data_IF_143670342982
#
_entry.id   IF_143670342982
#
_cell.length_a   1.000
_cell.length_b   1.000
_cell.length_c   1.000
_cell.angle_alpha   90.00
_cell.angle_beta   90.00
_cell.angle_gamma   90.00
#
_symmetry.space_group_name_H-M   'P 1'
#
loop_
_entity.id
_entity.type
_entity.pdbx_description
1 polymer ?
#
# COMPACT_ATOMS: atom_id res chain seq x y z
N UNK A 1 -21.20 -26.26 23.49
CA UNK A 1 -20.74 -26.20 22.14
C UNK A 1 -21.02 -25.81 21.53
N UNK A 2 -22.60 -25.02 21.21
CA UNK A 2 -23.53 -24.62 20.33
C UNK A 2 -22.89 -23.13 20.62
N UNK A 3 -23.00 -22.69 22.01
CA UNK A 3 -23.10 -21.36 22.62
C UNK A 3 -21.27 -20.85 22.05
N UNK A 4 -20.32 -21.97 21.89
CA UNK A 4 -19.08 -21.22 21.14
C UNK A 4 -19.23 -20.68 20.12
N UNK A 5 -19.93 -21.58 19.22
CA UNK A 5 -20.02 -21.50 17.96
C UNK A 5 -20.43 -19.59 17.68
N UNK A 6 -21.75 -19.47 18.28
CA UNK A 6 -22.22 -18.23 18.34
C UNK A 6 -21.43 -16.87 18.82
N UNK A 7 -20.02 -17.29 20.07
CA UNK A 7 -19.21 -16.40 20.18
C UNK A 7 -18.25 -15.86 18.63
N UNK A 8 -18.00 -16.86 18.32
CA UNK A 8 -17.05 -16.65 17.17
C UNK A 8 -17.93 -15.91 15.90
N UNK A 9 -18.96 -16.60 15.79
CA UNK A 9 -19.72 -15.85 14.46
C UNK A 9 -19.57 -14.33 14.91
N UNK A 10 -20.30 -13.91 16.02
CA UNK A 10 -20.51 -12.26 16.62
C UNK A 10 -19.08 -11.64 16.69
N UNK A 11 -17.97 -12.27 16.92
CA UNK A 11 -16.83 -11.85 16.61
C UNK A 11 -16.66 -11.91 15.31
N UNK A 12 -16.59 -12.60 14.50
CA UNK A 12 -16.90 -12.59 12.69
C UNK A 12 -17.39 -11.19 12.77
N UNK A 13 -19.17 -10.87 12.98
CA UNK A 13 -19.45 -9.96 12.31
C UNK A 13 -19.39 -8.57 12.99
N UNK A 14 -18.68 -8.31 14.67
CA UNK A 14 -18.52 -7.09 14.64
C UNK A 14 -17.18 -6.70 14.05
N UNK A 15 -16.03 -8.10 13.87
CA UNK A 15 -15.30 -6.76 13.31
C UNK A 15 -15.31 -7.36 11.70
N UNK A 16 -15.78 -7.58 11.04
CA UNK A 16 -16.40 -6.75 9.24
C UNK A 16 -17.41 -5.99 9.73
N UNK A 17 -18.11 -5.47 10.51
CA UNK A 17 -18.67 -3.96 10.66
C UNK A 17 -17.68 -3.16 11.05
N UNK A 18 -16.13 -3.10 11.67
CA UNK A 18 -15.78 -2.70 11.74
C UNK A 18 -14.11 -2.64 10.48
N UNK A 19 -14.61 -3.39 9.85
CA UNK A 19 -14.16 -3.53 8.30
C UNK A 19 -14.79 -2.76 7.11
N UNK A 20 -15.70 -2.07 7.16
CA UNK A 20 -16.10 -1.44 6.67
C UNK A 20 -16.03 -0.08 6.86
N UNK A 21 -15.42 -0.11 7.14
CA UNK A 21 -14.60 1.42 7.88
C UNK A 21 -15.76 2.67 8.32
N UNK A 22 -15.06 3.65 8.62
CA UNK A 22 -16.28 4.92 9.53
C UNK A 22 -17.10 4.94 8.83
N UNK A 23 -17.56 5.03 7.26
CA UNK A 23 -18.79 5.30 6.65
C UNK A 23 -19.22 3.81 5.84
N UNK A 24 -20.49 3.73 5.45
CA UNK A 24 -21.27 2.55 4.72
C UNK A 24 -20.81 2.93 3.21
N UNK A 25 -20.37 2.32 2.40
CA UNK A 25 -20.37 2.44 0.93
C UNK A 25 -21.47 1.44 0.56
N UNK A 26 -22.06 1.96 -0.21
CA UNK A 26 -23.18 1.13 -1.28
C UNK A 26 -23.01 1.51 -2.50
N UNK A 27 -22.75 0.30 -3.19
CA UNK A 27 -22.56 1.01 -4.48
C UNK A 27 -21.60 1.99 -5.03
N UNK A 28 -20.51 2.32 -4.22
CA UNK A 28 -19.80 3.73 -4.56
C UNK A 28 -20.76 4.70 -3.81
N UNK A 29 -21.62 4.94 -3.35
CA UNK A 29 -22.52 5.94 -2.51
C UNK A 29 -21.88 6.00 -1.33
N UNK A 30 -21.66 6.95 -0.28
CA UNK A 30 -21.62 7.02 0.95
C UNK A 30 -22.61 7.16 1.74
N UNK A 31 -23.28 6.63 2.43
CA UNK A 31 -24.44 6.91 3.11
C UNK A 31 -23.95 7.62 4.76
N UNK A 32 -24.55 8.51 5.21
CA UNK A 32 -24.57 9.36 6.47
C UNK A 32 -24.77 8.44 7.56
N UNK A 33 -24.39 6.97 7.43
CA UNK A 33 -24.43 6.42 8.59
C UNK A 33 -23.08 6.17 9.35
N UNK A 34 -22.87 6.38 10.59
CA UNK A 34 -21.98 6.49 11.15
C UNK A 34 -21.69 4.72 11.61
N UNK A 35 -20.06 4.40 11.41
CA UNK A 35 -20.23 3.07 11.45
C UNK A 35 -18.80 2.90 13.00
N UNK A 36 -19.10 1.63 13.88
CA UNK A 36 -18.47 1.87 14.97
C UNK A 36 -16.98 2.06 14.84
N UNK A 37 -16.00 2.14 13.16
CA UNK A 37 -15.09 2.38 13.44
C UNK A 37 -14.79 3.74 13.02
N UNK A 38 -15.99 5.06 13.11
CA UNK A 38 -15.97 5.72 13.32
C UNK A 38 -15.42 6.45 14.53
N UNK A 39 -15.88 6.26 15.33
CA UNK A 39 -15.44 5.87 17.09
C UNK A 39 -14.00 5.63 17.20
N UNK A 40 -13.66 4.31 16.55
CA UNK A 40 -12.41 4.21 17.03
C UNK A 40 -11.37 4.30 16.31
N UNK A 41 -11.34 5.17 15.36
CA UNK A 41 -10.54 6.06 14.33
C UNK A 41 -9.89 7.45 15.22
N UNK A 42 -10.84 7.61 16.23
CA UNK A 42 -10.53 8.89 17.30
C UNK A 42 -9.89 8.51 18.15
N UNK A 43 -9.16 7.34 18.16
CA UNK A 43 -8.80 6.64 19.81
C UNK A 43 -7.25 6.72 19.77
N UNK A 44 -6.29 7.28 20.42
CA UNK A 44 -5.07 7.99 20.39
C UNK A 44 -3.79 6.37 20.46
N UNK A 45 -4.74 5.72 21.47
CA UNK A 45 -3.58 4.37 21.33
C UNK A 45 -3.49 3.46 20.13
N UNK A 46 -4.61 3.26 19.37
CA UNK A 46 -4.94 2.75 18.52
C UNK A 46 -4.60 3.10 17.03
N UNK A 47 -3.22 3.45 17.05
CA UNK A 47 -2.70 4.60 15.57
C UNK A 47 -2.39 3.81 14.35
N UNK A 48 -1.80 2.79 14.90
CA UNK A 48 -1.57 1.66 13.66
C UNK A 48 -2.48 0.43 13.23
N UNK A 49 -3.96 0.77 14.25
CA UNK A 49 -4.83 -0.19 13.58
C UNK A 49 -5.85 0.56 13.31
N UNK A 50 -5.75 2.01 12.94
CA UNK A 50 -6.77 2.66 12.39
C UNK A 50 -7.54 2.11 11.13
N UNK A 51 -6.47 1.19 10.21
CA UNK A 51 -6.73 1.12 9.03
C UNK A 51 -7.92 0.26 8.58
N UNK A 52 -9.09 0.60 8.66
CA UNK A 52 -10.51 -0.75 8.68
C UNK A 52 -10.14 -1.82 7.86
N UNK A 53 -9.03 -1.80 7.02
CA UNK A 53 -8.95 -3.30 6.17
C UNK A 53 -8.54 -4.34 7.04
N UNK A 54 -7.62 -3.80 8.02
CA UNK A 54 -6.60 -4.46 8.84
C UNK A 54 -8.12 -5.51 9.88
N UNK A 55 -9.08 -5.08 9.98
CA UNK A 55 -9.67 -5.90 11.10
C UNK A 55 -10.25 -7.06 10.00
N UNK A 56 -10.07 -6.97 8.67
CA UNK A 56 -11.07 -8.17 8.03
C UNK A 56 -10.00 -9.39 7.97
N UNK A 57 -8.70 -9.18 8.18
CA UNK A 57 -7.95 -10.59 8.98
C UNK A 57 -8.64 -11.30 10.35
N UNK A 58 -8.96 -10.58 11.23
CA UNK A 58 -9.43 -11.23 12.21
C UNK A 58 -10.85 -11.28 11.65
N UNK A 59 -11.60 -10.26 11.10
CA UNK A 59 -13.25 -11.04 10.57
C UNK A 59 -13.32 -12.65 9.82
N UNK A 60 -12.25 -12.58 9.06
CA UNK A 60 -12.20 -14.04 8.50
C UNK A 60 -11.62 -15.33 9.24
N UNK A 61 -10.52 -14.54 10.63
CA UNK A 61 -10.29 -15.76 11.18
C UNK A 61 -11.53 -16.06 12.43
N UNK A 62 -12.34 -15.81 12.53
CA UNK A 62 -13.44 -15.60 13.46
C UNK A 62 -14.43 -16.08 12.50
N UNK A 63 -14.75 -16.23 11.30
CA UNK A 63 -15.56 -16.82 10.52
C UNK A 63 -15.07 -17.72 10.12
N UNK A 64 -13.46 -18.31 9.90
CA UNK A 64 -13.53 -19.98 9.36
C UNK A 64 -13.64 -20.75 10.80
N UNK A 65 -13.24 -20.08 12.25
CA UNK A 65 -13.74 -20.82 13.66
C UNK A 65 -15.28 -21.23 13.63
N UNK A 66 -15.95 -20.11 13.49
CA UNK A 66 -17.31 -20.41 13.38
C UNK A 66 -17.79 -21.61 12.39
N UNK A 67 -17.40 -21.39 11.23
CA UNK A 67 -17.74 -22.44 9.93
C UNK A 67 -17.08 -23.69 10.34
N UNK A 68 -16.18 -23.76 10.95
CA UNK A 68 -15.15 -25.18 11.61
C UNK A 68 -16.23 -25.85 12.54
N UNK A 69 -16.34 -25.00 13.27
CA UNK A 69 -17.35 -25.56 14.35
C UNK A 69 -18.70 -25.64 14.00
N UNK A 70 -19.29 -25.09 13.49
CA UNK A 70 -20.71 -25.30 12.76
C UNK A 70 -20.55 -26.51 12.31
N UNK A 71 -19.69 -26.58 11.24
CA UNK A 71 -19.45 -27.80 10.32
C UNK A 71 -19.25 -29.23 11.53
N UNK A 72 -18.33 -29.33 12.43
CA UNK A 72 -17.85 -30.32 13.50
C UNK A 72 -19.75 -30.34 14.19
N UNK A 73 -20.26 -29.44 13.87
CA UNK A 73 -21.83 -29.57 15.03
C UNK A 73 -22.80 -30.74 14.16
N UNK A 74 -22.87 -30.31 12.96
CA UNK A 74 -23.26 -31.01 11.98
C UNK A 74 -23.11 -32.19 11.25
N UNK A 75 -21.85 -32.38 11.35
CA UNK A 75 -21.41 -34.08 11.37
C UNK A 75 -21.84 -34.77 12.44
N UNK A 76 -21.61 -34.51 13.76
CA UNK A 76 -22.27 -35.07 14.79
C UNK A 76 -23.29 -35.27 14.75
N UNK A 77 -24.49 -34.29 14.86
CA UNK A 77 -25.86 -34.45 14.52
C UNK A 77 -26.32 -35.43 13.46
N UNK A 78 -26.19 -35.35 12.31
CA UNK A 78 -26.21 -36.28 11.13
C UNK A 78 -25.28 -37.39 11.23
N UNK A 79 -24.13 -38.02 11.98
CA UNK A 79 -24.25 -39.47 12.55
C UNK A 79 -24.56 -40.32 13.57
N UNK A 80 -25.30 -39.10 14.58
CA UNK A 80 -26.35 -39.55 15.67
C UNK A 80 -27.82 -39.92 15.25
N UNK A 81 -28.22 -39.15 13.56
CA UNK A 81 -29.55 -39.34 13.75
C UNK A 81 -29.15 -40.91 12.77
N UNK A 82 -28.52 -41.07 11.81
CA UNK A 82 -27.58 -42.07 11.06
C UNK A 82 -27.92 -43.13 11.68
N UNK A 83 -26.85 -43.53 13.11
CA UNK A 83 -26.97 -44.37 14.05
C UNK A 83 -27.91 -44.56 14.72
N UNK A 84 -28.97 -43.87 14.61
CA UNK A 84 -30.61 -43.64 15.38
C UNK A 84 -31.21 -44.99 14.73
N UNK A 85 -31.11 -44.25 13.13
CA UNK A 85 -31.88 -44.75 12.19
C UNK A 85 -31.94 -46.53 11.64
N UNK A 86 -30.23 -46.53 11.85
CA UNK A 86 -29.49 -47.59 11.33
C UNK A 86 -28.14 -48.04 11.92
N UNK A 87 -28.03 -49.10 12.84
CA UNK A 87 -26.86 -49.36 13.79
C UNK A 87 -25.83 -49.97 13.18
N UNK A 88 -26.45 -50.84 12.29
CA UNK A 88 -25.64 -51.86 11.05
C UNK A 88 -25.00 -51.24 10.14
N UNK A 89 -25.58 -50.14 9.46
CA UNK A 89 -24.86 -49.55 8.27
C UNK A 89 -24.48 -48.12 8.69
N UNK A 90 -24.34 -48.02 10.13
CA UNK A 90 -23.16 -46.79 10.40
C UNK A 90 -21.85 -47.43 10.53
N UNK A 91 -21.57 -48.48 10.67
CA UNK A 91 -20.16 -48.88 10.56
C UNK A 91 -19.41 -48.97 9.36
N UNK A 92 -19.81 -49.34 7.80
CA UNK A 92 -19.81 -49.41 6.93
C UNK A 92 -19.43 -48.58 6.01
N UNK A 93 -20.23 -47.59 6.09
CA UNK A 93 -20.35 -46.20 5.34
C UNK A 93 -18.62 -45.34 5.37
N UNK A 94 -18.13 -45.10 4.37
CA UNK A 94 -16.79 -44.30 4.21
C UNK A 94 -17.27 -42.91 4.47
N UNK A 95 -16.93 -42.14 5.58
CA UNK A 95 -17.08 -41.10 5.51
C UNK A 95 -17.07 -39.99 4.68
N UNK A 96 -16.41 -40.23 3.30
CA UNK A 96 -15.43 -39.38 2.51
C UNK A 96 -16.73 -39.09 0.94
N UNK A 97 -17.98 -39.09 0.86
CA UNK A 97 -19.17 -38.50 0.29
C UNK A 97 -19.03 -37.21 0.41
N UNK A 98 -18.54 -36.40 0.45
CA UNK A 98 -19.09 -34.93 0.58
C UNK A 98 -20.61 -34.57 0.55
N UNK A 99 -21.27 -34.33 1.66
CA UNK A 99 -22.87 -33.94 1.62
C UNK A 99 -23.04 -33.16 0.86
N UNK A 100 -23.92 -32.68 0.09
CA UNK A 100 -24.60 -32.00 -0.82
C UNK A 100 -24.01 -30.09 0.38
N UNK A 101 -24.51 -30.50 1.30
CA UNK A 101 -24.24 -29.45 1.56
C UNK A 101 -22.43 -28.80 2.21
N UNK A 102 -21.74 -29.86 2.43
CA UNK A 102 -20.18 -29.52 2.29
C UNK A 102 -19.82 -29.40 1.22
N UNK A 103 -19.66 -29.57 0.43
CA UNK A 103 -20.02 -29.52 -1.62
C UNK A 103 -20.50 -27.80 -1.75
N UNK A 104 -21.74 -27.33 -0.64
CA UNK A 104 -22.18 -25.66 -1.33
C UNK A 104 -21.37 -24.79 -0.49
N UNK A 105 -21.34 -25.38 0.63
CA UNK A 105 -20.09 -24.39 1.67
C UNK A 105 -18.79 -24.36 0.89
N UNK A 106 -18.02 -25.54 1.02
CA UNK A 106 -16.94 -25.39 -0.12
C UNK A 106 -16.93 -24.24 -1.33
N UNK A 107 -17.79 -24.60 -2.03
CA UNK A 107 -18.35 -23.96 -2.97
C UNK A 107 -18.26 -22.28 -3.51
N UNK A 108 -18.68 -21.95 -2.08
CA UNK A 108 -19.43 -20.47 -1.54
C UNK A 108 -18.14 -19.90 -0.98
N UNK A 109 -17.14 -21.02 -0.59
CA UNK A 109 -16.00 -20.44 0.48
C UNK A 109 -14.59 -19.96 -1.25
N UNK A 110 -14.89 -21.16 -2.39
CA UNK A 110 -13.95 -21.26 -3.29
C UNK A 110 -14.53 -19.89 -4.22
N UNK A 111 -16.23 -19.36 -4.21
CA UNK A 111 -16.51 -18.09 -4.75
C UNK A 111 -15.82 -17.08 -4.07
N UNK A 112 -16.09 -16.69 -2.79
CA UNK A 112 -15.15 -16.10 -2.09
C UNK A 112 -13.84 -15.97 -2.15
N UNK A 113 -13.18 -16.79 -2.58
CA UNK A 113 -11.77 -17.17 -2.87
C UNK A 113 -11.64 -16.66 -4.58
N UNK A 114 -12.74 -16.77 -5.39
CA UNK A 114 -12.70 -16.21 -6.15
C UNK A 114 -12.47 -14.85 -7.19
N UNK A 115 -11.44 -14.47 -6.46
CA UNK A 115 -10.77 -13.03 -6.98
C UNK A 115 -11.09 -12.84 -8.45
N UNK A 116 -12.54 -12.48 -8.16
CA UNK A 116 -13.05 -12.20 -9.99
C UNK A 116 -11.87 -10.82 -10.12
N UNK A 117 -11.59 -10.72 -11.01
CA UNK A 117 -10.34 -9.47 -11.37
C UNK A 117 -11.21 -8.31 -11.07
N UNK A 118 -10.42 -7.80 -10.15
CA UNK A 118 -11.23 -6.54 -9.58
C UNK A 118 -10.81 -5.40 -10.97
N UNK A 119 -12.01 -5.12 -11.23
CA UNK A 119 -11.51 -3.97 -12.82
C UNK A 119 -10.32 -2.88 -12.50
N UNK A 120 -9.19 -3.46 -12.35
CA UNK A 120 -9.02 -2.53 -11.85
C UNK A 120 -9.01 -1.46 -13.07
N UNK A 121 -8.60 0.18 -12.80
CA UNK A 121 -8.75 1.33 -13.36
C UNK A 121 -7.31 1.32 -13.98
N UNK A 122 -7.30 1.32 -15.00
CA UNK A 122 -5.92 1.34 -15.90
C UNK A 122 -5.47 3.22 -15.61
N UNK A 123 -4.71 2.63 -14.32
CA UNK A 123 -3.76 4.11 -13.96
C UNK A 123 -2.94 4.19 -15.49
N UNK A 124 -2.92 5.67 -15.70
CA UNK A 124 -2.10 5.68 -16.54
C UNK A 124 -0.56 6.06 -16.60
N UNK A 125 -0.01 4.73 -16.93
CA UNK A 125 1.95 5.03 -16.30
C UNK A 125 2.32 6.15 -17.20
N UNK A 126 2.85 7.03 -16.50
CA UNK A 126 3.87 7.99 -17.32
C UNK A 126 4.99 7.42 -18.11
N UNK A 127 5.38 7.87 -19.73
CA UNK A 127 5.97 6.85 -20.43
C UNK A 127 7.96 7.17 -19.74
N UNK A 128 7.57 8.18 -19.46
CA UNK A 128 8.83 8.63 -18.68
C UNK A 128 9.47 7.21 -18.38
N UNK A 129 8.82 6.51 -17.16
CA UNK A 129 9.34 5.34 -16.77
C UNK A 129 9.47 3.85 -18.17
N UNK A 130 9.38 4.10 -18.98
CA UNK A 130 9.90 3.19 -20.05
C UNK A 130 10.91 4.02 -20.35
N UNK A 131 11.56 5.36 -20.24
CA UNK A 131 12.66 5.68 -21.03
C UNK A 131 13.47 5.18 -19.95
N UNK A 132 13.11 5.22 -18.39
CA UNK A 132 14.26 4.40 -17.20
C UNK A 132 14.16 3.53 -17.37
N UNK A 133 13.39 2.86 -17.58
CA UNK A 133 13.75 0.94 -17.96
C UNK A 133 14.80 1.07 -19.30
N UNK A 134 14.45 1.23 -20.54
CA UNK A 134 15.45 1.55 -21.62
C UNK A 134 16.86 1.80 -21.48
N UNK A 135 16.62 3.30 -20.29
CA UNK A 135 18.32 3.66 -19.97
C UNK A 135 19.14 2.72 -19.12
N UNK A 136 18.17 1.95 -18.49
CA UNK A 136 18.74 1.35 -17.05
C UNK A 136 19.02 -0.18 -17.67
N UNK A 137 19.05 -0.51 -19.16
CA UNK A 137 18.82 -1.95 -19.52
C UNK A 137 20.61 -2.96 -19.07
N UNK A 138 20.45 -3.52 -17.96
CA UNK A 138 21.26 -4.79 -17.36
C UNK A 138 21.51 -3.92 -16.02
N UNK A 139 21.22 -2.67 -15.68
CA UNK A 139 21.86 -1.72 -14.28
C UNK A 139 20.90 -1.84 -13.40
N UNK A 140 21.11 -2.08 -11.53
CA UNK A 140 20.14 -1.95 -10.91
C UNK A 140 20.20 -0.10 -10.75
N UNK A 141 19.64 0.29 -10.51
CA UNK A 141 19.57 1.87 -10.12
C UNK A 141 18.52 2.04 -8.99
N UNK A 142 18.25 2.82 -8.40
CA UNK A 142 17.66 3.34 -7.68
C UNK A 142 16.97 4.78 -8.07
N UNK A 143 15.41 4.79 -8.05
CA UNK A 143 14.78 6.00 -8.55
C UNK A 143 14.40 6.84 -7.54
N UNK A 144 14.61 7.65 -7.29
CA UNK A 144 13.97 8.95 -5.72
C UNK A 144 12.82 9.80 -6.71
N UNK A 145 11.45 9.42 -5.95
CA UNK A 145 10.39 10.31 -6.68
C UNK A 145 9.93 11.42 -5.63
N UNK A 146 10.15 12.82 -6.17
CA UNK A 146 9.80 13.38 -5.37
C UNK A 146 8.72 14.60 -5.75
N UNK A 147 7.57 15.49 -5.13
CA UNK A 147 7.23 15.07 -3.80
C UNK A 147 7.30 13.59 -3.55
N UNK A 148 7.09 12.99 -2.45
CA UNK A 148 6.88 11.48 -2.21
C UNK A 148 5.95 11.00 -3.13
N UNK A 149 5.79 10.07 -3.22
CA UNK A 149 4.17 9.12 -4.38
C UNK A 149 3.54 8.39 -2.97
N UNK A 150 2.27 8.16 -3.61
CA UNK A 150 1.44 7.54 -2.61
C UNK A 150 2.09 6.01 -2.90
N UNK A 151 2.10 5.86 -1.49
CA UNK A 151 2.92 4.24 -1.25
C UNK A 151 1.85 3.18 -2.32
N UNK A 152 0.54 3.36 -3.04
CA UNK A 152 0.28 2.44 -3.85
C UNK A 152 0.50 2.80 -5.49
N UNK A 153 1.12 4.07 -6.02
CA UNK A 153 1.24 4.11 -7.32
C UNK A 153 3.19 3.57 -7.30
N UNK A 154 3.79 3.39 -6.61
CA UNK A 154 4.96 2.80 -6.59
C UNK A 154 5.25 1.23 -6.86
N UNK A 155 4.50 0.50 -6.09
CA UNK A 155 4.69 -0.99 -7.01
C UNK A 155 4.02 -1.06 -7.92
N UNK A 156 3.23 -0.18 -8.76
CA UNK A 156 2.70 -0.28 -10.43
C UNK A 156 3.85 0.04 -10.73
N UNK A 157 4.80 1.22 -10.82
CA UNK A 157 5.30 1.88 -11.45
C UNK A 157 6.85 1.40 -11.44
N UNK A 158 7.08 0.49 -10.08
CA UNK A 158 7.73 -0.31 -9.95
C UNK A 158 7.89 -1.29 -10.76
N UNK A 159 6.70 -2.10 -11.37
CA UNK A 159 6.81 -2.93 -12.28
C UNK A 159 7.24 -2.73 -13.50
N UNK A 160 6.86 -1.65 -13.94
CA UNK A 160 7.56 -1.06 -15.63
C UNK A 160 9.06 -0.48 -15.59
N UNK A 161 9.44 0.09 -14.60
CA UNK A 161 10.83 0.26 -14.58
C UNK A 161 11.49 -0.41 -14.05
N UNK A 162 11.60 -1.53 -13.15
CA UNK A 162 12.01 -2.55 -12.40
C UNK A 162 13.27 -2.22 -11.80
N UNK A 163 13.22 -0.73 -11.16
CA UNK A 163 14.21 -0.22 -10.37
C UNK A 163 13.77 0.23 -8.98
N UNK A 164 14.35 0.42 -8.15
CA UNK A 164 14.77 0.58 -6.55
C UNK A 164 13.62 1.54 -6.62
N UNK A 165 12.39 1.66 -6.25
CA UNK A 165 11.85 2.96 -5.90
C UNK A 165 12.06 3.46 -4.52
N UNK A 166 12.16 4.44 -4.55
CA UNK A 166 12.13 5.00 -3.06
C UNK A 166 11.03 6.42 -2.92
N UNK A 167 9.98 6.36 -2.09
CA UNK A 167 9.31 7.12 -1.88
C UNK A 167 9.97 8.49 -1.37
N UNK A 168 10.85 8.74 -0.57
CA UNK A 168 11.45 10.12 -0.07
C UNK A 168 12.92 10.02 0.18
N UNK A 169 13.53 10.77 -0.10
CA UNK A 169 15.40 10.97 0.35
C UNK A 169 15.35 10.45 1.75
N UNK A 170 14.43 10.82 3.00
CA UNK A 170 14.50 9.47 3.90
C UNK A 170 14.59 8.01 3.95
N UNK A 171 12.83 7.64 2.57
CA UNK A 171 13.08 6.49 2.88
C UNK A 171 13.82 5.32 2.21
N UNK A 172 14.92 6.24 1.28
CA UNK A 172 16.17 6.04 0.46
C UNK A 172 17.00 5.07 1.38
N UNK A 173 16.98 4.62 2.70
CA UNK A 173 17.66 3.84 3.27
C UNK A 173 17.59 2.66 3.60
N UNK A 174 18.97 2.34 3.56
CA UNK A 174 19.18 0.62 3.49
C UNK A 174 18.43 -0.14 4.43
N UNK A 175 17.42 -1.11 4.46
CA UNK A 175 16.67 -1.05 5.02
C UNK A 175 18.47 -2.36 5.82
N UNK A 176 19.61 -2.16 5.98
CA UNK A 176 20.63 -3.06 5.73
C UNK A 176 22.19 -2.14 6.37
N UNK A 177 22.13 -0.67 6.53
CA UNK A 177 23.29 -0.06 6.96
C UNK A 177 23.03 0.44 8.48
N UNK A 178 23.84 -0.43 9.52
CA UNK A 178 23.52 -0.01 10.80
C UNK A 178 24.33 0.57 11.27
N UNK A 179 24.22 2.23 10.85
CA UNK A 179 25.05 2.93 10.93
C UNK A 179 24.38 3.90 11.05
N UNK A 180 23.46 4.69 12.35
CA UNK A 180 23.00 5.64 12.54
C UNK A 180 23.64 7.15 12.70
N UNK A 181 24.90 6.90 12.49
CA UNK A 181 25.94 7.82 12.52
C UNK A 181 25.88 8.73 11.35
N UNK A 182 25.72 8.27 9.83
CA UNK A 182 25.31 9.00 8.71
C UNK A 182 24.63 9.57 8.52
N UNK A 183 23.34 9.04 8.90
CA UNK A 183 22.03 10.16 9.46
C UNK A 183 22.38 11.67 10.09
N UNK A 184 23.08 11.11 11.17
CA UNK A 184 22.79 12.85 12.07
C UNK A 184 24.12 13.51 11.92
N UNK A 185 24.39 13.65 10.85
CA UNK A 185 25.11 14.39 9.83
C UNK A 185 24.47 15.64 9.43
N UNK A 186 24.44 17.28 10.57
CA UNK A 186 23.80 18.35 10.43
C UNK A 186 23.63 18.17 8.80
N UNK A 187 24.29 18.15 7.97
CA UNK A 187 24.43 18.38 5.99
C UNK A 187 23.54 17.33 5.87
N UNK A 188 22.93 16.02 6.10
CA UNK A 188 22.16 15.33 5.72
C UNK A 188 20.62 15.62 6.07
N UNK A 189 20.43 16.06 7.54
CA UNK A 189 19.21 16.88 7.60
C UNK A 189 19.09 18.11 6.75
N UNK A 190 20.06 18.98 6.44
CA UNK A 190 20.21 20.27 5.73
C UNK A 190 19.44 19.78 4.11
N UNK A 191 19.98 18.46 3.93
CA UNK A 191 20.01 17.85 2.67
C UNK A 191 18.47 17.89 2.37
N UNK A 192 18.38 16.62 3.12
CA UNK A 192 16.89 16.09 3.35
C UNK A 192 15.56 16.89 3.46
N UNK A 193 15.79 18.07 4.41
CA UNK A 193 15.13 18.72 4.62
C UNK A 193 14.97 20.18 3.41
N UNK A 194 15.93 20.13 3.20
CA UNK A 194 15.92 21.05 2.40
C UNK A 194 15.54 20.93 0.79
N UNK A 195 15.89 20.02 0.94
CA UNK A 195 15.22 19.73 -0.85
C UNK A 195 14.16 19.42 -0.96
N UNK A 196 13.09 18.62 0.16
CA UNK A 196 11.90 19.07 0.76
C UNK A 196 11.25 19.93 0.25
N UNK A 197 12.18 21.48 1.03
CA UNK A 197 11.42 22.67 0.38
C UNK A 197 11.49 23.26 -0.54
N UNK A 198 10.54 23.88 -1.42
CA UNK A 198 10.67 24.47 -2.29
C UNK A 198 11.07 25.48 -2.62
N UNK A 199 12.26 25.45 -3.63
CA UNK A 199 13.05 26.37 -3.27
C UNK A 199 14.40 27.19 -2.96
N UNK A 200 14.21 25.77 -2.35
CA UNK A 200 15.94 25.94 -1.10
C UNK A 200 16.94 26.41 -1.83
N UNK A 201 17.23 25.90 -2.92
CA UNK A 201 18.33 25.84 -3.48
C UNK A 201 18.63 27.08 -3.83
N UNK A 202 17.43 27.49 -4.42
CA UNK A 202 17.56 29.75 -4.84
C UNK A 202 17.97 30.32 -4.25
N UNK A 203 17.79 30.03 -2.76
CA UNK A 203 18.04 31.35 -2.03
C UNK A 203 19.50 30.97 -1.12
N UNK A 204 20.59 29.66 -1.71
CA UNK A 204 21.92 29.52 -1.68
C UNK A 204 22.67 30.49 -2.18
N UNK A 205 23.89 30.47 -1.17
CA UNK A 205 25.14 31.75 -1.81
C UNK A 205 25.56 30.38 -3.16
N UNK A 206 26.37 31.46 -4.16
CA UNK A 206 27.29 30.09 -4.87
C UNK A 206 27.86 29.09 -4.10
N UNK A 207 28.81 29.72 -3.51
CA UNK A 207 29.43 28.46 -2.54
C UNK A 207 28.41 27.34 -1.72
N UNK A 208 27.60 27.38 -1.18
CA UNK A 208 26.29 26.93 -0.52
C UNK A 208 26.54 25.83 -1.61
N UNK A 209 25.38 26.45 -2.80
CA UNK A 209 24.92 25.57 -4.07
C UNK A 209 26.34 24.30 -4.10
N UNK A 210 27.61 24.95 -4.37
CA UNK A 210 28.82 24.24 -4.38
C UNK A 210 28.63 23.18 -3.80
N UNK A 211 28.78 23.55 -2.56
CA UNK A 211 28.92 22.35 -1.28
C UNK A 211 27.92 21.15 -1.56
N UNK A 212 26.55 22.30 -1.61
CA UNK A 212 25.03 21.46 -1.95
C UNK A 212 25.01 20.11 -2.86
N UNK A 213 26.10 20.56 -4.22
CA UNK A 213 25.89 20.11 -5.28
C UNK A 213 26.56 18.78 -4.72
N UNK A 214 27.84 18.74 -4.11
CA UNK A 214 29.15 17.69 -4.22
C UNK A 214 28.22 16.76 -2.47
N UNK A 215 27.55 17.04 -2.21
CA UNK A 215 26.86 16.62 -0.93
C UNK A 215 25.94 15.58 -2.28
N UNK A 216 25.21 16.20 -2.51
CA UNK A 216 24.21 15.29 -3.59
C UNK A 216 24.52 14.62 -4.22
N UNK A 217 25.74 14.49 -4.48
CA UNK A 217 26.53 13.16 -5.82
C UNK A 217 27.37 12.36 -5.26
N UNK A 218 27.40 12.45 -3.59
CA UNK A 218 28.42 11.77 -2.92
C UNK A 218 27.20 11.22 -2.46
N UNK A 219 26.12 11.55 -1.85
CA UNK A 219 24.72 10.37 -1.72
C UNK A 219 23.83 9.66 -2.18
N UNK A 220 23.75 10.27 -3.86
CA UNK A 220 23.34 9.54 -5.04
C UNK A 220 24.53 8.61 -5.53
N UNK A 221 25.81 8.81 -5.18
CA UNK A 221 26.59 7.39 -5.25
C UNK A 221 26.19 6.54 -4.24
N UNK A 222 26.25 7.11 -3.05
CA UNK A 222 26.48 6.42 -2.24
C UNK A 222 25.24 5.61 -1.90
N UNK A 223 23.97 5.37 -2.15
CA UNK A 223 22.58 5.04 -2.28
C UNK A 223 22.40 4.73 -3.47
N UNK A 224 22.89 4.72 -4.48
CA UNK A 224 22.89 4.18 -5.81
C UNK A 224 21.42 4.76 -6.50
N UNK A 225 21.08 6.30 -6.09
CA UNK A 225 20.46 7.09 -6.75
C UNK A 225 20.87 7.33 -8.24
N UNK A 226 20.06 6.91 -9.50
CA UNK A 226 19.95 7.27 -10.44
C UNK A 226 19.59 8.38 -11.68
N UNK A 227 18.37 8.28 -10.62
CA UNK A 227 17.21 8.42 -11.45
C UNK A 227 16.29 9.42 -10.29
N UNK A 228 15.88 10.85 -10.75
CA UNK A 228 14.94 11.54 -9.88
C UNK A 228 13.83 11.87 -10.50
N UNK A 229 12.26 11.48 -10.31
CA UNK A 229 11.31 12.02 -10.80
C UNK A 229 10.85 12.74 -10.21
N UNK A 230 10.34 13.60 -11.07
CA UNK A 230 9.20 15.31 -10.49
C UNK A 230 8.18 15.38 -11.38
N UNK A 231 6.85 15.33 -10.68
CA UNK A 231 5.40 15.55 -11.47
C UNK A 231 5.38 17.25 -12.05
N UNK A 232 4.63 17.23 -13.14
CA UNK A 232 5.19 18.61 -13.05
C UNK A 232 3.68 19.48 -12.65
N UNK A 233 2.51 18.61 -11.93
CA UNK A 233 1.20 19.24 -11.07
C UNK A 233 1.03 17.89 -10.63
N UNK A 234 0.52 18.30 -9.88
CA UNK A 234 -0.57 17.59 -9.11
C UNK A 234 -1.38 16.73 -9.57
N UNK A 235 -1.90 17.21 -10.17
CA UNK A 235 -3.07 16.45 -10.56
C UNK A 235 -2.27 14.82 -10.98
N UNK A 236 -1.56 14.83 -11.86
CA UNK A 236 -0.42 13.68 -12.04
C UNK A 236 -0.82 12.80 -11.15
N UNK A 237 -0.45 13.00 -9.51
CA UNK A 237 -0.60 12.81 -8.46
C UNK A 237 -2.16 12.39 -7.93
N UNK A 238 -3.21 12.97 -8.46
CA UNK A 238 -4.14 12.70 -8.00
C UNK A 238 -5.37 12.35 -8.85
N UNK A 239 -4.84 11.26 -10.41
CA UNK A 239 -5.73 11.06 -11.25
C UNK A 239 -6.45 9.58 -10.65
N UNK A 240 -6.26 9.45 -9.57
CA UNK A 240 -6.72 7.98 -8.89
C UNK A 240 -7.51 8.44 -7.62
N UNK A 241 -7.48 9.83 -7.36
CA UNK A 241 -7.80 9.44 -5.47
C UNK A 241 -7.96 11.28 -5.59
N UNK A 242 -9.01 12.14 -6.36
CA UNK A 242 -9.62 13.35 -6.22
C UNK A 242 -9.93 13.53 -4.32
N UNK A 243 -10.59 12.92 -3.67
CA UNK A 243 -10.89 12.32 -2.74
C UNK A 243 -10.65 12.57 -1.31
N UNK A 244 -9.11 12.21 -1.19
CA UNK A 244 -8.06 11.94 -0.11
C UNK A 244 -6.99 12.93 -0.55
N UNK A 245 -7.16 14.13 -0.25
CA UNK A 245 -5.59 15.48 0.11
C UNK A 245 -5.20 15.08 1.36
N UNK A 246 -3.92 14.54 1.55
CA UNK A 246 -3.38 15.19 2.75
C UNK A 246 -3.51 16.56 2.54
N UNK A 247 -3.50 17.14 4.00
CA UNK A 247 -3.77 18.49 4.13
C UNK A 247 -2.46 19.33 3.77
N UNK A 248 -1.18 18.89 3.52
CA UNK A 248 -0.02 18.68 3.18
C UNK A 248 0.44 19.30 1.78
N UNK A 249 -0.35 19.22 0.50
CA UNK A 249 -0.25 18.34 -0.49
C UNK A 249 0.20 19.83 -0.95
N UNK A 250 1.38 19.73 -1.70
CA UNK A 250 2.62 20.96 -2.56
C UNK A 250 1.83 21.13 -3.37
N UNK A 251 1.34 22.76 -3.86
CA UNK A 251 1.13 23.30 -4.84
C UNK A 251 1.73 23.49 -6.38
N UNK A 252 1.18 23.35 -7.16
CA UNK A 252 1.64 23.58 -8.43
C UNK A 252 3.41 24.54 -8.55
N UNK A 253 3.39 25.42 -8.08
CA UNK A 253 4.26 26.04 -7.44
C UNK A 253 5.89 25.76 -7.15
N UNK A 254 5.22 24.20 -6.82
CA UNK A 254 5.78 24.07 -5.38
C UNK A 254 7.14 22.68 -6.14
N UNK A 255 5.96 22.18 -6.84
CA UNK A 255 6.76 21.09 -8.01
C UNK A 255 7.80 21.79 -8.51
N UNK A 256 7.14 22.79 -9.23
CA UNK A 256 8.51 23.56 -10.38
C UNK A 256 9.67 24.07 -9.43
N UNK A 257 9.48 24.35 -8.07
CA UNK A 257 10.54 24.98 -6.96
C UNK A 257 11.42 23.39 -6.90
N UNK A 258 10.83 22.19 -6.68
CA UNK A 258 11.52 21.12 -6.74
C UNK A 258 12.30 20.89 -8.33
N UNK A 259 11.41 20.78 -9.45
CA UNK A 259 12.50 21.15 -10.57
C UNK A 259 13.43 21.73 -10.65
N UNK A 260 13.47 22.96 -9.98
CA UNK A 260 14.47 24.06 -10.49
C UNK A 260 15.88 23.51 -8.99
N UNK A 261 15.07 23.17 -7.75
CA UNK A 261 16.36 22.64 -6.93
C UNK A 261 17.23 21.54 -8.12
N UNK A 262 16.19 20.39 -8.25
CA UNK A 262 17.06 19.56 -9.36
C UNK A 262 17.69 19.90 -10.04
N UNK A 263 17.62 20.85 -11.10
CA UNK A 263 18.46 21.19 -11.99
C UNK A 263 19.53 21.95 -11.96
N UNK A 264 19.79 22.86 -10.50
CA UNK A 264 20.23 23.46 -10.42
C UNK A 264 21.99 22.18 -9.88
N UNK A 265 21.06 20.86 -9.14
CA UNK A 265 22.54 19.82 -9.18
C UNK A 265 23.30 19.00 -10.19
N UNK A 266 22.92 20.17 -12.35
CA UNK A 266 23.55 19.91 -12.87
C UNK A 266 23.07 18.00 -13.32
N UNK A 267 21.76 17.95 -13.52
CA UNK A 267 22.17 16.36 -14.39
C UNK A 267 22.41 16.45 -15.40
N UNK A 268 22.77 14.81 -15.50
CA UNK A 268 23.50 14.47 -16.92
C UNK A 268 22.38 14.39 -18.22
N UNK A 269 21.21 14.19 -17.67
CA UNK A 269 20.00 14.21 -18.35
C UNK A 269 18.91 14.59 -17.99
N UNK A 270 18.18 15.29 -18.82
CA UNK A 270 16.65 15.51 -18.38
C UNK A 270 15.53 15.43 -19.41
N UNK A 271 14.63 14.76 -19.62
CA UNK A 271 13.67 14.82 -19.91
C UNK A 271 12.54 14.85 -19.43
N UNK A 272 11.28 15.65 -19.78
CA UNK A 272 9.88 16.14 -19.64
C UNK A 272 9.04 15.38 -20.67
N UNK A 273 7.94 14.24 -19.97
CA UNK A 273 7.37 13.77 -20.66
C UNK A 273 5.78 13.54 -20.03
N UNK A 274 4.72 13.77 -20.28
CA UNK A 274 3.39 13.33 -19.79
C UNK A 274 3.14 13.92 -18.20
N UNK A 275 4.01 15.20 -18.49
CA UNK A 275 3.55 15.95 -17.26
C UNK A 275 4.83 15.58 -15.97
N UNK A 276 5.43 14.68 -16.31
CA UNK A 276 6.59 14.22 -15.41
C UNK A 276 8.02 14.52 -16.25
N UNK A 277 8.68 15.07 -15.14
CA UNK A 277 10.13 15.34 -15.26
C UNK A 277 10.75 14.55 -14.93
N UNK A 278 12.30 13.70 -15.48
CA UNK A 278 13.15 12.84 -15.25
C UNK A 278 14.39 13.69 -15.11
N UNK A 279 15.46 13.46 -14.06
CA UNK A 279 16.70 13.66 -14.10
C UNK A 279 17.77 12.33 -14.04
N UNK A 280 18.85 12.43 -14.74
CA UNK A 280 19.60 11.42 -14.54
C UNK A 280 21.15 12.19 -13.98
N UNK A 281 21.33 11.27 -12.64
CA UNK A 281 22.45 11.76 -11.91
C UNK A 281 23.66 11.01 -12.28
#
# INVERSE_FOLDING_TARGET
RAHQGRRWALGAFAFAILALGPRLHVNGEVLPVPLPQAIVSHLPILGGTRTPIRYLAAAQLFLAMAVAMGWAGWQRSGRRGAIARDPEAALTVPSLLLTRGELLIGAAILLTCLSAPLRFTAEPIPRVYETIRQRSAGETATLLHVPGMLAREDLLYQTVHRQRLVDDVSSAMPLHTGSEDALRTQAWETFALGFAQPGFVKNLTEDQRGALQQMAREYFGQFGIRWVVVPSDPAHQMAGSADRLPHNMVGPTAYQAYRENFKLLEPVWEQEKDGVTVFEF
#
